data_IF_691864190697
#
_entry.id   IF_691864190697
#
_cell.length_a   1.000
_cell.length_b   1.000
_cell.length_c   1.000
_cell.angle_alpha   90.00
_cell.angle_beta   90.00
_cell.angle_gamma   90.00
#
_symmetry.space_group_name_H-M   'P 1'
#
loop_
_entity.id
_entity.type
_entity.pdbx_description
1 polymer ?
#
# COMPACT_ATOMS: atom_id res chain seq x y z
N UNK A 1 -11.42 3.49 8.37
CA UNK A 1 -11.75 3.82 6.64
C UNK A 1 -10.43 3.30 6.07
N UNK A 2 -10.37 2.99 4.96
CA UNK A 2 -8.72 1.79 4.25
C UNK A 2 -8.38 3.71 3.55
N UNK A 3 -6.83 2.96 3.56
CA UNK A 3 -5.68 4.29 2.26
C UNK A 3 -6.82 3.91 0.93
N UNK A 4 -7.25 3.42 0.28
CA UNK A 4 -8.22 3.09 -0.47
C UNK A 4 -9.25 4.36 -0.86
N UNK A 5 -9.97 5.05 0.90
CA UNK A 5 -10.82 5.71 0.23
C UNK A 5 -9.90 7.37 0.71
N UNK A 6 -8.61 7.28 1.24
CA UNK A 6 -8.22 8.33 1.76
C UNK A 6 -7.27 8.63 0.27
N UNK A 7 -7.41 9.73 -0.48
CA UNK A 7 -7.16 9.81 -2.14
C UNK A 7 -5.45 10.92 -1.83
N UNK A 8 -5.67 11.65 -0.67
CA UNK A 8 -4.85 12.34 -0.12
C UNK A 8 -3.71 11.57 0.76
N UNK A 9 -3.82 10.52 0.89
CA UNK A 9 -2.93 9.60 1.48
C UNK A 9 -2.02 8.70 0.22
N UNK A 10 -1.54 9.30 -0.75
CA UNK A 10 -1.15 8.19 -1.27
C UNK A 10 0.52 7.74 -1.00
N UNK A 11 0.79 6.85 -2.10
CA UNK A 11 2.82 6.20 -1.65
C UNK A 11 3.61 7.17 -1.29
N UNK A 12 3.42 7.77 -2.34
CA UNK A 12 4.75 9.08 -2.18
C UNK A 12 5.03 10.11 -1.07
N UNK A 13 3.48 10.47 -0.61
CA UNK A 13 3.58 11.34 0.52
C UNK A 13 3.77 10.23 1.70
N UNK A 14 3.60 9.02 2.00
CA UNK A 14 3.71 8.21 3.14
C UNK A 14 5.35 7.81 3.12
N UNK A 15 5.86 7.79 2.18
CA UNK A 15 6.85 7.38 1.44
C UNK A 15 7.94 8.54 1.84
N UNK A 16 7.70 9.63 1.83
CA UNK A 16 8.45 10.89 2.32
C UNK A 16 8.71 11.41 3.46
N UNK A 17 7.46 11.33 4.09
CA UNK A 17 7.49 11.16 5.71
C UNK A 17 8.48 10.31 6.16
N UNK A 18 8.35 8.83 6.25
CA UNK A 18 8.78 7.76 6.43
C UNK A 18 10.27 7.42 6.21
N UNK A 19 10.89 7.96 4.76
CA UNK A 19 12.38 8.44 4.52
C UNK A 19 13.22 9.51 5.58
N UNK A 20 12.11 10.65 6.02
CA UNK A 20 12.65 11.55 6.30
C UNK A 20 13.15 11.06 7.59
N UNK A 21 11.92 10.17 8.44
CA UNK A 21 12.11 10.14 9.90
C UNK A 21 13.28 9.01 9.63
N UNK A 22 13.51 8.00 8.96
CA UNK A 22 14.37 7.31 9.02
C UNK A 22 16.11 7.62 9.25
N UNK A 23 15.95 8.91 8.76
CA UNK A 23 17.51 9.25 8.30
C UNK A 23 17.08 10.76 9.58
N UNK A 24 16.69 10.48 10.49
CA UNK A 24 16.26 11.77 11.73
C UNK A 24 16.84 11.25 12.72
N UNK A 25 17.84 12.05 13.74
CA UNK A 25 18.52 11.55 14.94
C UNK A 25 17.29 11.00 15.61
N UNK A 26 17.54 9.44 16.15
CA UNK A 26 16.84 9.05 16.92
C UNK A 26 15.41 8.60 16.34
N UNK A 27 15.28 8.78 14.99
CA UNK A 27 14.11 8.08 14.38
C UNK A 27 12.32 8.88 14.65
N UNK A 28 12.89 10.26 14.89
CA UNK A 28 11.40 10.96 15.47
C UNK A 28 11.96 12.22 15.53
N UNK A 29 10.79 13.46 15.04
CA UNK A 29 10.85 14.72 15.07
C UNK A 29 9.82 14.94 15.65
N UNK A 30 10.07 16.13 15.88
CA UNK A 30 8.27 17.04 16.07
C UNK A 30 7.40 17.41 15.00
N UNK A 31 6.11 16.99 15.25
CA UNK A 31 5.08 17.32 14.23
C UNK A 31 5.43 18.63 13.67
N UNK A 32 4.93 19.65 14.12
CA UNK A 32 5.20 21.19 13.52
C UNK A 32 6.14 21.30 12.86
N UNK A 33 7.42 20.38 12.56
CA UNK A 33 8.58 20.46 12.25
C UNK A 33 8.65 19.84 10.95
N UNK A 34 7.66 18.53 11.05
CA UNK A 34 7.57 17.81 9.49
C UNK A 34 6.73 18.40 8.73
N UNK A 35 5.47 18.98 9.53
CA UNK A 35 4.33 19.59 8.83
C UNK A 35 4.88 21.04 8.04
N UNK A 36 6.02 21.62 8.61
CA UNK A 36 6.62 22.76 8.04
C UNK A 36 7.57 22.11 6.84
N UNK A 37 8.32 21.27 7.05
CA UNK A 37 9.60 20.75 5.73
C UNK A 37 8.82 20.15 4.99
N UNK A 38 7.40 19.24 5.04
CA UNK A 38 6.87 18.28 3.71
C UNK A 38 5.67 19.28 3.17
N UNK A 39 5.36 20.49 3.82
CA UNK A 39 4.47 21.07 3.27
C UNK A 39 4.36 22.70 3.54
N UNK A 40 5.81 23.54 3.03
CA UNK A 40 5.92 24.64 3.51
C UNK A 40 4.99 26.09 3.19
N UNK A 41 5.12 27.04 4.84
CA UNK A 41 3.97 28.06 4.83
C UNK A 41 3.45 28.46 3.86
N UNK A 42 4.11 28.77 2.56
CA UNK A 42 3.90 29.47 1.34
C UNK A 42 2.88 28.81 0.67
N UNK A 43 2.19 27.23 0.87
CA UNK A 43 1.61 26.51 -0.08
C UNK A 43 0.09 26.43 0.92
N UNK A 44 0.40 27.23 1.61
CA UNK A 44 -1.06 27.14 2.47
C UNK A 44 -1.61 28.67 3.52
N UNK A 45 -0.74 29.64 2.64
CA UNK A 45 -1.30 31.28 3.12
C UNK A 45 -2.69 31.34 2.84
N UNK A 46 -3.00 31.04 2.17
CA UNK A 46 -4.73 30.97 2.09
C UNK A 46 -5.52 30.68 2.38
N UNK A 47 -5.30 29.12 2.80
CA UNK A 47 -6.15 27.68 2.61
C UNK A 47 -7.01 28.00 3.75
N UNK A 48 -8.42 27.71 3.60
CA UNK A 48 -9.37 27.23 4.82
C UNK A 48 -8.79 25.81 5.61
N UNK A 49 -7.85 25.16 5.00
CA UNK A 49 -7.73 23.69 5.98
C UNK A 49 -6.29 23.66 5.43
N UNK A 50 -5.63 24.20 6.44
CA UNK A 50 -4.19 23.80 6.29
C UNK A 50 -3.79 22.51 6.09
N UNK A 51 -2.79 22.36 4.90
CA UNK A 51 -2.21 21.10 4.66
C UNK A 51 -2.71 19.71 4.92
N UNK A 52 -3.95 19.08 4.34
CA UNK A 52 -4.41 18.38 4.29
C UNK A 52 -3.93 17.26 3.54
N UNK A 53 -3.23 17.08 2.61
CA UNK A 53 -2.09 16.07 2.11
C UNK A 53 -1.53 15.40 3.00
N UNK A 54 -0.65 16.53 3.75
CA UNK A 54 0.06 16.09 5.15
C UNK A 54 -0.79 15.29 6.14
N UNK A 55 -1.81 15.92 6.28
CA UNK A 55 -2.59 15.39 7.96
C UNK A 55 -2.97 14.07 7.04
N UNK A 56 -3.36 13.99 6.26
CA UNK A 56 -4.02 12.62 5.55
C UNK A 56 -2.98 11.29 5.16
N UNK A 57 -1.62 11.73 4.92
CA UNK A 57 -0.58 10.93 4.90
C UNK A 57 0.02 10.45 6.49
N UNK A 58 0.14 11.45 7.15
CA UNK A 58 0.03 11.12 8.77
C UNK A 58 -0.59 10.27 9.37
N UNK A 59 -1.76 10.65 9.23
CA UNK A 59 -3.06 9.92 9.65
C UNK A 59 -3.01 8.68 9.21
N UNK A 60 -2.88 8.57 8.16
CA UNK A 60 -2.80 6.74 7.28
C UNK A 60 -1.47 5.98 8.14
N UNK A 61 -0.37 6.59 8.18
CA UNK A 61 0.53 5.81 8.42
C UNK A 61 0.53 5.80 10.11
N UNK A 62 -0.12 6.40 10.84
CA UNK A 62 -0.30 6.09 11.98
C UNK A 62 -0.95 5.17 11.99
N UNK A 63 -2.20 4.98 11.84
CA UNK A 63 -3.14 4.17 11.63
C UNK A 63 -3.20 2.99 10.85
N UNK A 64 -1.93 2.64 10.26
CA UNK A 64 -1.67 1.48 9.58
C UNK A 64 -0.15 0.86 10.95
N UNK A 65 -0.10 1.60 11.53
CA UNK A 65 0.83 1.47 12.88
C UNK A 65 2.49 1.53 11.78
N UNK A 66 2.73 1.82 10.53
CA UNK A 66 4.46 2.77 10.44
C UNK A 66 4.84 4.24 11.44
N UNK A 67 4.40 4.33 11.59
CA UNK A 67 4.41 5.63 12.54
C UNK A 67 3.83 5.74 13.82
N UNK A 68 4.33 6.08 15.19
CA UNK A 68 3.55 6.39 16.18
C UNK A 68 3.25 7.55 16.13
N UNK A 69 2.32 8.78 17.34
CA UNK A 69 2.68 9.43 18.14
C UNK A 69 2.63 9.68 19.34
N UNK A 70 3.81 9.89 19.91
CA UNK A 70 4.47 10.32 21.10
C UNK A 70 4.59 11.80 21.55
N UNK A 71 3.99 11.98 22.60
CA UNK A 71 3.72 13.37 22.84
C UNK A 71 3.08 14.43 21.63
N UNK A 72 4.01 15.34 21.09
CA UNK A 72 4.01 16.14 20.10
C UNK A 72 5.46 15.35 19.23
N UNK A 73 5.89 14.57 19.46
CA UNK A 73 6.60 13.75 18.08
C UNK A 73 5.75 12.89 17.55
N UNK A 74 6.92 12.30 16.39
CA UNK A 74 6.35 11.20 15.28
C UNK A 74 7.43 10.45 15.26
N UNK A 75 7.50 9.41 15.21
CA UNK A 75 8.46 8.21 15.37
C UNK A 75 8.47 7.36 14.53
N UNK A 76 8.78 6.97 14.01
CA UNK A 76 8.74 5.48 13.16
C UNK A 76 8.80 4.07 14.03
N UNK A 77 7.20 3.45 14.08
CA UNK A 77 7.02 2.46 15.28
C UNK A 77 8.33 1.95 15.45
N UNK A 78 8.67 1.67 16.78
CA UNK A 78 9.46 0.87 16.83
C UNK A 78 9.05 -0.52 17.43
N UNK A 79 8.10 -1.36 17.08
CA UNK A 79 7.61 -2.73 17.00
C UNK A 79 7.97 -2.93 15.14
N UNK A 80 8.45 -1.92 14.64
CA UNK A 80 8.64 -2.55 13.55
C UNK A 80 10.61 -3.61 13.27
N UNK A 81 9.99 -4.50 12.37
CA UNK A 81 10.88 -5.45 12.31
C UNK A 81 12.90 -4.29 12.06
N UNK A 82 13.65 -4.31 12.48
CA UNK A 82 15.01 -3.50 12.87
C UNK A 82 15.47 -3.57 11.10
N UNK A 83 15.30 -4.36 10.02
CA UNK A 83 15.59 -4.05 8.78
C UNK A 83 14.65 -2.72 7.98
N UNK A 84 13.24 -3.28 8.19
CA UNK A 84 12.26 -1.87 7.97
C UNK A 84 12.89 -0.57 8.45
N UNK A 85 13.45 -0.31 9.50
CA UNK A 85 14.09 0.77 10.23
C UNK A 85 15.46 1.13 9.91
N UNK A 86 16.09 0.24 9.09
CA UNK A 86 17.76 0.59 8.88
C UNK A 86 17.66 1.57 7.92
N UNK A 87 18.22 2.94 8.37
CA UNK A 87 18.58 4.21 7.22
C UNK A 87 19.16 3.51 5.45
N UNK A 88 19.37 2.76 5.66
CA UNK A 88 20.42 2.00 4.28
C UNK A 88 19.37 1.73 3.21
N UNK A 89 18.58 0.54 4.22
CA UNK A 89 17.18 -0.41 3.29
C UNK A 89 16.17 -0.13 3.35
N UNK A 90 15.52 0.40 4.62
CA UNK A 90 14.61 0.85 4.93
C UNK A 90 13.29 1.67 4.00
N UNK A 91 13.48 2.50 3.14
CA UNK A 91 13.36 3.03 2.30
C UNK A 91 12.58 1.98 1.07
N UNK A 92 13.76 1.18 0.95
CA UNK A 92 13.24 0.30 -0.17
C UNK A 92 12.85 -1.06 0.17
N UNK A 93 12.35 -1.78 1.69
CA UNK A 93 11.70 -2.08 1.89
C UNK A 93 9.96 -1.83 2.67
N UNK A 94 10.12 -0.30 2.38
CA UNK A 94 8.73 -0.02 2.66
C UNK A 94 7.46 -0.61 2.15
N UNK A 95 7.32 -0.97 0.85
CA UNK A 95 6.48 -1.59 -0.03
C UNK A 95 6.17 -2.52 0.29
N UNK A 96 6.91 -3.80 1.45
CA UNK A 96 7.11 -4.45 2.03
C UNK A 96 6.16 -4.35 3.18
N UNK A 97 6.60 -3.61 3.95
CA UNK A 97 6.18 -3.41 5.47
C UNK A 97 5.00 -2.93 5.51
N UNK A 98 4.25 -2.02 4.36
CA UNK A 98 3.24 -1.55 4.19
C UNK A 98 2.64 -2.51 3.77
N UNK A 99 2.32 -3.61 2.63
CA UNK A 99 2.20 -4.71 2.46
C UNK A 99 1.37 -5.16 3.59
N UNK A 100 2.67 -6.00 4.79
CA UNK A 100 2.19 -6.56 6.06
C UNK A 100 1.16 -5.35 6.86
N UNK A 101 1.66 -4.31 6.87
CA UNK A 101 0.85 -3.95 7.58
C UNK A 101 -0.60 -3.74 7.31
N UNK A 102 -0.74 -3.46 6.13
CA UNK A 102 -2.37 -2.98 5.36
C UNK A 102 -3.53 -4.55 5.74
N UNK A 103 -2.33 -5.72 5.31
CA UNK A 103 -3.21 -7.00 5.36
C UNK A 103 -3.04 -7.68 6.21
N UNK A 104 -2.44 -7.33 7.94
CA UNK A 104 -2.27 -7.74 8.99
C UNK A 104 -3.65 -8.50 9.43
N UNK A 105 -4.11 -9.34 10.22
CA UNK A 105 -5.11 -9.96 10.09
C UNK A 105 -6.22 -9.35 10.68
N UNK A 106 -5.28 -8.37 11.81
CA UNK A 106 -6.33 -7.25 12.73
C UNK A 106 -6.29 -5.89 12.49
N UNK A 107 -6.36 -5.43 11.18
CA UNK A 107 -6.37 -4.04 10.99
C UNK A 107 -7.35 -4.93 9.83
N UNK A 108 -8.61 -4.61 10.48
CA UNK A 108 -9.84 -4.34 9.62
C UNK A 108 -10.65 -2.65 8.95
N UNK A 109 -9.85 -1.85 9.22
CA UNK A 109 -9.90 -0.70 8.68
C UNK A 109 -9.14 -1.01 6.74
N UNK A 110 -8.14 -1.50 6.76
CA UNK A 110 -8.19 -2.21 5.28
C UNK A 110 -8.80 -3.22 3.88
N UNK A 111 -9.82 -3.99 4.94
CA UNK A 111 -10.74 -5.23 4.32
C UNK A 111 -11.06 -4.58 3.03
N UNK A 112 -11.36 -3.50 2.83
CA UNK A 112 -11.91 -3.21 1.53
C UNK A 112 -10.78 -3.06 0.79
N UNK A 113 -9.52 -2.12 0.44
CA UNK A 113 -8.54 -2.10 0.16
C UNK A 113 -7.73 -3.61 -0.64
N UNK A 114 -8.04 -4.81 0.77
CA UNK A 114 -7.61 -5.88 0.82
C UNK A 114 -8.33 -6.93 -0.27
N UNK A 115 -9.23 -6.64 -0.47
CA UNK A 115 -10.57 -7.43 -1.01
C UNK A 115 -10.52 -6.62 -2.93
N UNK A 116 -10.29 -5.23 -3.05
CA UNK A 116 -10.48 -4.95 -4.34
C UNK A 116 -8.68 -5.40 -4.60
N UNK A 117 -7.96 -5.49 -3.99
CA UNK A 117 -6.00 -5.73 -4.74
C UNK A 117 -5.96 -7.67 -4.82
N UNK A 118 -6.99 -8.34 -3.96
CA UNK A 118 -6.91 -9.79 -4.00
C UNK A 118 -8.12 -10.15 -4.99
N UNK A 119 -8.98 -9.22 -5.67
CA UNK A 119 -10.25 -9.44 -6.78
C UNK A 119 -9.09 -8.93 -8.02
N UNK A 120 -8.44 -8.16 -8.11
CA UNK A 120 -7.43 -7.63 -9.15
C UNK A 120 -6.84 -8.30 -9.37
N UNK A 121 -5.99 -8.79 -8.73
CA UNK A 121 -5.40 -9.99 -8.36
C UNK A 121 -5.72 -11.14 -9.34
N UNK A 122 -7.11 -11.50 -9.26
CA UNK A 122 -8.27 -12.98 -9.65
C UNK A 122 -8.56 -12.72 -11.31
N UNK A 123 -8.27 -11.46 -11.61
CA UNK A 123 -8.77 -11.12 -13.31
C UNK A 123 -7.17 -11.79 -14.07
N UNK A 124 -8.07 -12.54 -15.15
CA UNK A 124 -7.54 -12.97 -16.45
C UNK A 124 -6.30 -11.93 -16.78
N UNK A 125 -4.99 -12.10 -16.39
CA UNK A 125 -3.89 -11.30 -16.96
C UNK A 125 -4.25 -10.93 -18.40
N UNK A 126 -4.40 -11.99 -19.74
CA UNK A 126 -4.92 -11.38 -20.83
C UNK A 126 -5.86 -10.72 -21.27
N UNK A 127 -6.70 -10.92 -20.27
CA UNK A 127 -8.27 -9.63 -20.65
C UNK A 127 -8.56 -8.61 -18.84
N UNK A 128 -7.40 -8.61 -18.24
CA UNK A 128 -7.24 -7.66 -16.81
C UNK A 128 -7.78 -6.75 -17.55
N UNK A 129 -8.65 -5.93 -16.46
CA UNK A 129 -9.03 -4.31 -16.75
C UNK A 129 -8.27 -3.56 -16.67
N UNK A 130 -7.57 -2.85 -17.39
CA UNK A 130 -6.07 -1.97 -17.19
C UNK A 130 -6.53 -0.28 -17.21
N UNK A 131 -7.72 0.24 -17.51
CA UNK A 131 -8.22 1.30 -17.45
C UNK A 131 -9.64 1.57 -16.32
N UNK A 132 -9.53 2.70 -15.75
CA UNK A 132 -10.84 3.19 -14.85
C UNK A 132 -12.11 2.31 -15.61
N UNK A 133 -12.63 2.90 -16.83
CA UNK A 133 -13.47 2.47 -17.30
C UNK A 133 -13.75 0.88 -17.37
N UNK A 134 -12.94 0.05 -17.86
CA UNK A 134 -13.03 -1.19 -18.21
C UNK A 134 -13.17 -2.20 -16.89
N UNK A 135 -12.38 -1.75 -15.72
CA UNK A 135 -12.98 -1.56 -14.21
C UNK A 135 -14.26 -1.34 -14.00
N UNK A 136 -14.56 -0.36 -13.58
CA UNK A 136 -16.07 -0.02 -13.68
C UNK A 136 -16.92 -1.19 -14.60
N UNK A 137 -17.14 -1.89 -15.46
CA UNK A 137 -17.42 -2.41 -16.41
C UNK A 137 -17.52 -3.43 -16.01
N UNK A 138 -16.15 -4.16 -15.77
CA UNK A 138 -15.78 -5.77 -15.36
C UNK A 138 -16.98 -5.36 -13.61
N UNK A 139 -16.43 -4.69 -12.69
CA UNK A 139 -17.14 -4.30 -11.69
C UNK A 139 -18.52 -5.03 -11.79
N UNK A 140 -19.45 -4.15 -12.55
CA UNK A 140 -20.46 -4.21 -12.80
C UNK A 140 -21.17 -5.34 -13.65
N UNK A 141 -20.67 -6.01 -14.43
CA UNK A 141 -20.55 -7.19 -15.17
C UNK A 141 -20.53 -8.58 -13.60
N UNK A 142 -19.48 -8.54 -13.33
CA UNK A 142 -19.02 -9.63 -12.35
C UNK A 142 -20.45 -9.32 -11.28
N UNK A 143 -20.73 -7.96 -10.73
CA UNK A 143 -21.91 -7.79 -9.50
C UNK A 143 -21.06 -8.03 -8.61
N UNK A 144 -19.87 -7.31 -8.62
CA UNK A 144 -19.02 -7.54 -7.06
C UNK A 144 -18.89 -5.97 -6.80
N UNK A 145 -19.10 -4.95 -6.96
CA UNK A 145 -19.64 -3.51 -6.31
C UNK A 145 -19.97 -3.36 -5.00
N UNK A 146 -20.74 -3.84 -4.99
CA UNK A 146 -20.84 -3.50 -3.39
C UNK A 146 -20.00 -4.79 -1.96
N UNK A 147 -19.39 -5.70 -2.50
CA UNK A 147 -18.37 -6.05 -1.67
C UNK A 147 -17.00 -5.27 -2.18
N UNK A 148 -17.07 -4.70 -3.16
CA UNK A 148 -15.47 -4.06 -3.26
C UNK A 148 -15.76 -2.77 -3.20
N UNK A 149 -16.36 -2.26 -2.65
CA UNK A 149 -16.86 -0.71 -2.29
C UNK A 149 -16.28 -0.01 -3.15
N UNK A 150 -16.24 -0.14 -4.34
CA UNK A 150 -15.43 0.96 -5.67
C UNK A 150 -16.73 1.08 -6.15
N UNK A 151 -17.34 2.61 -5.29
CA UNK A 151 -18.35 3.55 -6.16
C UNK A 151 -17.56 4.74 -6.65
N UNK A 152 -16.44 4.63 -7.27
CA UNK A 152 -16.16 6.13 -7.82
C UNK A 152 -14.42 5.42 -8.63
N UNK A 153 -14.82 6.47 -9.91
CA UNK A 153 -13.57 6.65 -10.47
C UNK A 153 -12.06 6.91 -9.76
N UNK A 154 -12.26 7.60 -8.60
CA UNK A 154 -11.60 8.21 -7.45
C UNK A 154 -10.77 7.24 -6.79
N UNK A 155 -11.52 6.16 -6.74
CA UNK A 155 -11.11 4.68 -5.89
C UNK A 155 -9.97 4.17 -6.76
N UNK A 156 -10.69 3.94 -8.07
CA UNK A 156 -9.22 3.15 -8.77
C UNK A 156 -7.86 4.30 -9.10
N UNK A 157 -8.22 5.03 -9.22
CA UNK A 157 -6.92 5.91 -9.22
C UNK A 157 -5.83 4.87 -8.10
N UNK A 158 -6.46 5.59 -6.77
CA UNK A 158 -6.33 5.18 -5.48
C UNK A 158 -5.85 3.99 -5.75
N UNK A 159 -6.44 3.10 -5.89
CA UNK A 159 -6.19 1.59 -5.67
C UNK A 159 -4.86 1.19 -6.97
N UNK A 160 -5.18 1.81 -7.73
CA UNK A 160 -3.92 1.38 -9.18
C UNK A 160 -2.79 2.49 -8.63
N UNK A 161 -2.65 3.48 -7.99
CA UNK A 161 -0.99 4.07 -7.11
C UNK A 161 -0.66 3.15 -6.00
N UNK A 162 -1.55 2.60 -5.37
CA UNK A 162 -1.38 1.43 -4.54
C UNK A 162 -0.47 0.10 -4.58
N UNK A 163 -1.48 -0.26 -5.40
CA UNK A 163 -0.60 -1.57 -5.95
C UNK A 163 0.26 -1.99 -6.89
N UNK A 164 0.40 -0.49 -7.71
CA UNK A 164 1.73 -0.35 -8.41
C UNK A 164 2.94 -0.16 -7.03
N UNK A 165 2.99 0.35 -6.18
CA UNK A 165 3.51 1.28 -5.34
C UNK A 165 4.04 -0.30 -4.06
N UNK A 166 2.85 -0.70 -3.96
CA UNK A 166 3.27 -2.25 -3.39
C UNK A 166 3.83 -3.61 -4.26
N UNK A 167 3.81 -3.56 -5.40
CA UNK A 167 4.44 -4.35 -6.33
C UNK A 167 3.48 -4.90 -6.81
N UNK A 168 1.85 -5.32 -7.04
CA UNK A 168 1.08 -5.86 -7.24
C UNK A 168 0.87 -5.69 -8.52
N UNK A 169 0.54 -4.71 -9.26
CA UNK A 169 0.72 -4.10 -10.71
C UNK A 169 1.61 -3.37 -11.20
N UNK A 170 1.47 -3.49 -12.62
CA UNK A 170 2.57 -2.84 -13.61
C UNK A 170 1.68 -2.19 -14.20
N UNK A 171 2.13 -0.72 -14.48
CA UNK A 171 1.46 -0.22 -15.81
C UNK A 171 2.12 0.09 -17.31
N UNK A 172 1.66 0.24 -18.20
CA UNK A 172 2.58 0.44 -19.06
C UNK A 172 2.05 1.32 -20.28
N UNK A 173 2.72 2.44 -21.04
CA UNK A 173 2.13 3.06 -22.22
C UNK A 173 1.25 2.70 -23.08
N UNK A 174 -0.02 2.16 -23.81
CA UNK A 174 0.20 1.39 -24.73
C UNK A 174 -1.12 2.68 -25.54
N UNK A 175 -0.19 3.18 -26.57
CA UNK A 175 -1.00 4.02 -27.93
C UNK A 175 -1.09 5.32 -27.09
N UNK A 176 -0.27 5.80 -26.10
CA UNK A 176 -0.31 6.85 -25.37
C UNK A 176 -1.13 7.41 -24.09
N UNK A 177 -1.79 5.87 -23.71
CA UNK A 177 -2.49 5.63 -22.46
C UNK A 177 -2.16 4.84 -21.59
N UNK A 178 -2.09 5.16 -20.35
CA UNK A 178 -1.64 3.86 -19.77
C UNK A 178 -2.43 3.30 -19.22
N UNK A 179 -1.89 1.85 -18.84
CA UNK A 179 -2.70 0.66 -18.83
C UNK A 179 -1.99 -0.05 -17.92
N UNK A 180 -3.13 -0.28 -16.56
CA UNK A 180 -2.62 -1.22 -15.86
C UNK A 180 -2.85 -2.46 -15.88
N UNK A 181 -1.55 -3.60 -15.52
CA UNK A 181 -2.47 -4.91 -15.48
C UNK A 181 -1.71 -5.49 -13.88
N UNK A 182 -2.32 -6.79 -13.46
CA UNK A 182 -1.93 -7.18 -12.41
C UNK A 182 -1.05 -8.28 -12.31
N UNK A 183 0.29 -7.66 -12.36
CA UNK A 183 1.96 -8.09 -12.12
C UNK A 183 2.41 -8.06 -10.70
N UNK A 184 2.31 -9.49 -9.62
CA UNK A 184 2.50 -9.44 -8.46
C UNK A 184 4.25 -9.87 -8.73
N UNK A 185 4.99 -10.25 -9.69
CA UNK A 185 6.28 -10.20 -10.24
C UNK A 185 7.25 -9.63 -8.86
N UNK A 186 6.74 -8.26 -9.23
CA UNK A 186 8.20 -7.04 -8.01
C UNK A 186 7.55 -7.54 -6.52
N UNK A 187 6.63 -7.84 -6.23
CA UNK A 187 6.07 -8.31 -4.75
C UNK A 187 6.87 -9.39 -4.30
N UNK A 188 6.76 -10.62 -5.24
CA UNK A 188 7.15 -12.18 -5.35
C UNK A 188 8.78 -11.91 -4.83
N UNK A 189 9.22 -11.30 -6.15
CA UNK A 189 10.92 -11.09 -6.18
C UNK A 189 11.37 -10.45 -4.46
N UNK A 190 10.56 -9.61 -4.16
CA UNK A 190 11.42 -8.70 -3.33
C UNK A 190 11.28 -9.77 -1.82
N UNK A 191 10.53 -11.09 -1.94
CA UNK A 191 10.11 -11.59 -0.71
C UNK A 191 10.42 -13.26 -1.04
N UNK A 192 11.11 -13.62 -2.32
CA UNK A 192 11.47 -14.98 -2.57
C UNK A 192 12.64 -15.22 -1.59
N UNK A 193 13.28 -14.74 -1.25
CA UNK A 193 14.33 -15.31 0.02
C UNK A 193 13.80 -15.73 1.18
N UNK A 194 12.48 -14.69 1.58
CA UNK A 194 11.89 -15.12 3.04
C UNK A 194 11.03 -16.31 2.33
N UNK A 195 10.53 -16.15 1.50
CA UNK A 195 9.60 -17.71 1.22
C UNK A 195 10.01 -19.07 1.27
N UNK A 196 11.63 -18.93 0.35
CA UNK A 196 12.04 -20.46 0.80
C UNK A 196 12.81 -20.64 2.24
N UNK A 197 12.95 -20.06 3.18
CA UNK A 197 13.56 -20.21 4.44
C UNK A 197 14.87 -20.42 4.00
N UNK A 198 15.68 -20.19 3.42
CA UNK A 198 16.93 -20.49 3.65
C UNK A 198 17.24 -21.58 2.66
N UNK A 199 16.04 -22.68 2.57
CA UNK A 199 16.13 -23.70 1.77
C UNK A 199 16.60 -23.23 -0.32
N UNK A 200 16.82 -24.42 -0.67
CA UNK A 200 17.49 -24.24 -2.05
C UNK A 200 16.07 -24.96 -2.79
N UNK A 201 15.53 -25.84 -1.97
CA UNK A 201 13.69 -26.46 -2.64
C UNK A 201 13.01 -26.89 -1.82
N UNK A 202 11.69 -26.21 -2.06
CA UNK A 202 10.45 -26.38 -1.18
C UNK A 202 9.23 -26.84 -2.19
N UNK A 203 8.45 -27.85 -1.04
CA UNK A 203 6.88 -28.49 -1.95
C UNK A 203 6.36 -26.70 -2.61
N UNK A 204 5.77 -26.56 -4.08
CA UNK A 204 4.68 -25.94 -4.08
C UNK A 204 3.89 -25.76 -3.18
N UNK A 205 3.15 -26.77 -2.86
CA UNK A 205 2.30 -26.79 -1.61
C UNK A 205 2.80 -25.34 0.19
N UNK A 206 3.93 -25.61 -0.03
CA UNK A 206 4.58 -25.10 1.05
C UNK A 206 4.95 -23.58 0.83
N UNK A 207 5.11 -23.63 -0.41
CA UNK A 207 5.46 -21.91 -1.24
C UNK A 207 4.47 -21.51 -1.03
N UNK A 208 3.44 -22.13 -1.34
CA UNK A 208 1.70 -21.15 -1.43
C UNK A 208 1.21 -21.09 0.01
N UNK A 209 1.59 -22.23 1.17
CA UNK A 209 0.91 -21.49 2.20
C UNK A 209 1.78 -20.14 2.77
N UNK A 210 3.02 -20.11 2.43
CA UNK A 210 4.11 -19.52 3.30
C UNK A 210 3.53 -17.91 2.54
N UNK A 211 3.45 -17.84 1.09
CA UNK A 211 2.93 -16.85 0.59
C UNK A 211 1.77 -16.10 1.00
N UNK A 212 0.74 -17.58 1.28
CA UNK A 212 -0.54 -16.66 1.67
C UNK A 212 -0.60 -15.94 3.25
N UNK A 213 -0.07 -16.71 4.15
CA UNK A 213 0.93 -16.56 5.45
C UNK A 213 1.29 -14.89 5.30
N UNK A 214 2.12 -14.43 4.49
CA UNK A 214 3.04 -13.28 4.30
C UNK A 214 1.98 -12.44 3.73
N UNK A 215 1.32 -12.64 2.74
CA UNK A 215 0.01 -11.71 1.97
C UNK A 215 -1.06 -12.03 1.77
N UNK A 216 -2.10 -11.96 2.38
CA UNK A 216 -3.23 -13.03 2.20
C UNK A 216 -3.98 -12.71 0.57
N UNK A 217 -3.46 -11.46 -0.08
CA UNK A 217 -4.02 -11.56 -1.29
C UNK A 217 -3.90 -12.53 -2.29
N UNK A 218 -2.66 -13.50 -2.05
CA UNK A 218 -2.57 -14.77 -2.91
C UNK A 218 -3.21 -16.03 -2.78
N UNK A 219 -3.11 -17.08 -3.62
CA UNK A 219 -4.17 -18.35 -3.24
C UNK A 219 -4.12 -18.57 -1.74
N UNK A 220 -4.98 -19.50 -1.28
CA UNK A 220 -5.56 -19.71 0.28
C UNK A 220 -5.11 -18.56 1.23
N UNK A 221 -5.16 -17.62 0.97
CA UNK A 221 -5.25 -15.90 1.65
C UNK A 221 -6.64 -15.66 1.75
N UNK A 222 -6.44 -15.01 2.85
CA UNK A 222 -7.45 -14.44 3.68
C UNK A 222 -8.67 -13.78 2.62
N UNK A 223 -8.05 -13.07 1.79
CA UNK A 223 -8.43 -12.01 0.69
C UNK A 223 -9.04 -12.53 -0.81
N UNK A 224 -8.47 -13.39 -0.60
CA UNK A 224 -8.09 -14.49 -2.06
C UNK A 224 -9.43 -15.28 -1.78
N UNK A 225 -9.37 -16.10 -1.21
CA UNK A 225 -10.90 -17.10 -0.76
C UNK A 225 -12.04 -16.26 -0.76
N UNK A 226 -12.26 -14.92 -0.61
CA UNK A 226 -13.61 -14.27 -0.54
C UNK A 226 -13.52 -13.71 -2.16
N UNK A 227 -12.65 -13.96 -3.14
CA UNK A 227 -13.08 -13.23 -4.34
C UNK A 227 -13.27 -14.42 -5.78
#
# INVERSE_FOLDING_TARGET
MSVLKTSLANPSRIRGIFRYLLHTKGQREKKEVLERLLSPDKLVEDKSTPRPMFNAALRESVKCGLLVKEDEEICINPDLPEEARNPQFGDQLLPNTLSHLFFASNNEDEEDFGRVCAWYLAQDIYDAPGTEKEVELRVSEQKVGDFLRMTSDRLFVQMDDWMRYLGFAWGHALKGKTVTVPDPTVYLKRNIKNLFNEHQEILLKDFIISLAKKCPLFETGKFREQV
#
